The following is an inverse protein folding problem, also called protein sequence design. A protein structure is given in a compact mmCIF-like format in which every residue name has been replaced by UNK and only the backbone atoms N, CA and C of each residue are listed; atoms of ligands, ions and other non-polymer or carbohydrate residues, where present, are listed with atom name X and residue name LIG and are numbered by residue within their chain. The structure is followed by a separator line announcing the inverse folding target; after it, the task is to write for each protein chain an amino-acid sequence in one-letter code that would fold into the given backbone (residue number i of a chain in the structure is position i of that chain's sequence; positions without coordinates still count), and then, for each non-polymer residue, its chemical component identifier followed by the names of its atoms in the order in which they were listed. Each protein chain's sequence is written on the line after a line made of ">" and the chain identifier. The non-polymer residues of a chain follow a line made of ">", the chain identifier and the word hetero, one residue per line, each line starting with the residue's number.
data_IF_387470013260
#
_entry.id   IF_387470013260
#
_cell.length_a   1.000
_cell.length_b   1.000
_cell.length_c   1.000
_cell.angle_alpha   90.00
_cell.angle_beta   90.00
_cell.angle_gamma   90.00
#
_symmetry.space_group_name_H-M   'P 1'
#
loop_
_entity.id
_entity.type
_entity.pdbx_description
1 polymer ?
#
# COMPACT_ATOMS: atom_id res chain seq x y z
N UNK A 1 13.58 21.92 23.24
CA UNK A 1 12.20 21.71 23.25
C UNK A 1 11.08 22.76 24.39
N UNK A 2 11.71 23.71 24.69
CA UNK A 2 10.34 24.54 25.19
C UNK A 2 10.14 26.16 24.72
N UNK A 3 10.24 26.49 23.47
CA UNK A 3 9.99 27.42 22.79
C UNK A 3 8.82 27.18 22.37
N UNK A 4 8.17 25.81 21.99
CA UNK A 4 6.77 26.04 21.19
C UNK A 4 5.51 26.37 21.66
N UNK A 5 5.69 26.54 23.75
CA UNK A 5 4.59 26.25 24.44
C UNK A 5 3.98 28.04 24.37
N UNK A 6 5.23 29.14 24.28
CA UNK A 6 4.71 30.64 24.73
C UNK A 6 3.96 30.99 23.20
N UNK A 7 4.32 30.62 22.46
CA UNK A 7 4.13 31.18 21.30
C UNK A 7 2.17 30.86 20.64
N UNK A 8 1.78 29.76 21.36
CA UNK A 8 0.54 29.16 20.92
C UNK A 8 -0.81 30.40 22.03
N UNK A 9 -0.09 30.57 23.00
CA UNK A 9 -1.19 31.66 24.10
C UNK A 9 -1.01 33.22 23.48
N UNK A 10 0.27 33.88 22.53
CA UNK A 10 -0.01 35.35 22.30
C UNK A 10 -0.89 34.94 20.42
N UNK A 11 -0.83 34.29 20.30
CA UNK A 11 -1.94 34.07 18.80
C UNK A 11 -3.32 34.31 19.19
N UNK A 12 -3.27 33.72 20.10
CA UNK A 12 -4.57 33.61 20.77
C UNK A 12 -5.44 35.01 21.65
N UNK A 13 -4.34 35.78 22.20
CA UNK A 13 -4.67 36.90 22.34
C UNK A 13 -5.35 38.26 21.18
N UNK A 14 -4.36 38.24 19.87
CA UNK A 14 -5.03 39.08 19.06
C UNK A 14 -5.91 39.15 18.16
N UNK A 15 -6.83 37.56 18.24
CA UNK A 15 -8.15 37.18 17.18
C UNK A 15 -9.37 37.44 17.41
N UNK A 16 -9.65 37.63 19.16
CA UNK A 16 -11.10 38.44 19.74
C UNK A 16 -11.30 39.71 19.75
N UNK A 17 -11.47 40.41 18.87
CA UNK A 17 -12.10 41.91 19.81
C UNK A 17 -12.97 41.92 20.91
N UNK A 18 -12.77 42.40 22.06
CA UNK A 18 -13.44 42.81 22.84
C UNK A 18 -14.65 43.03 22.96
N UNK A 19 -15.13 43.39 22.13
CA UNK A 19 -16.57 43.95 21.39
C UNK A 19 -17.30 42.62 21.56
N UNK A 20 -17.01 42.17 20.36
CA UNK A 20 -17.89 40.32 20.33
C UNK A 20 -17.89 40.00 21.44
N UNK A 21 -17.14 39.59 22.53
CA UNK A 21 -17.35 38.89 23.43
C UNK A 21 -17.98 39.90 24.72
N UNK A 22 -18.31 41.35 24.97
CA UNK A 22 -19.03 41.97 25.42
C UNK A 22 -20.70 41.21 25.25
N UNK A 23 -20.91 40.96 23.94
CA UNK A 23 -22.05 41.08 23.18
C UNK A 23 -22.61 39.67 23.79
N UNK A 24 -21.75 38.69 23.75
CA UNK A 24 -22.08 37.21 24.24
C UNK A 24 -22.72 37.20 25.40
N UNK A 25 -21.29 37.67 26.62
CA UNK A 25 -21.64 37.93 28.40
C UNK A 25 -22.98 38.61 28.44
N UNK A 26 -23.72 39.56 27.59
CA UNK A 26 -24.99 40.40 28.11
C UNK A 26 -26.24 39.72 27.50
N UNK A 27 -25.80 38.41 26.81
CA UNK A 27 -27.01 37.48 26.36
C UNK A 27 -26.89 36.10 27.82
N UNK A 28 -26.27 36.14 28.62
CA UNK A 28 -26.18 34.78 29.19
C UNK A 28 -26.18 35.92 30.60
N UNK A 29 -26.66 36.72 31.54
CA UNK A 29 -26.92 37.35 32.00
C UNK A 29 -25.73 37.25 33.58
N UNK A 30 -24.36 36.34 32.79
CA UNK A 30 -23.71 36.39 34.10
C UNK A 30 -22.82 37.49 34.44
N UNK A 31 -22.16 38.35 35.33
CA UNK A 31 -21.72 39.30 35.70
C UNK A 31 -20.44 38.27 36.52
N UNK A 32 -19.12 38.05 36.59
CA UNK A 32 -18.01 37.44 36.87
C UNK A 32 -16.84 38.10 36.40
N UNK A 33 -15.95 37.97 37.43
CA UNK A 33 -14.67 38.62 37.76
C UNK A 33 -13.62 38.07 36.87
N UNK A 34 -12.28 38.64 36.66
CA UNK A 34 -11.14 38.26 35.84
C UNK A 34 -10.60 36.90 35.60
N UNK A 35 -10.57 36.81 36.72
CA UNK A 35 -9.97 35.16 36.83
C UNK A 35 -10.96 34.20 36.65
N UNK A 36 -12.23 34.06 36.46
CA UNK A 36 -12.40 32.95 36.33
C UNK A 36 -13.10 33.29 34.67
N UNK A 37 -13.14 34.26 34.15
CA UNK A 37 -13.56 34.57 32.55
C UNK A 37 -12.27 33.62 31.94
N UNK A 38 -10.85 33.22 32.29
CA UNK A 38 -9.70 32.90 31.21
C UNK A 38 -10.10 31.39 31.69
N UNK A 39 -10.74 30.62 32.66
CA UNK A 39 -10.65 29.15 32.66
C UNK A 39 -11.83 28.71 31.68
N UNK A 40 -13.09 29.75 32.14
CA UNK A 40 -14.43 29.43 31.40
C UNK A 40 -14.33 29.36 30.15
N UNK A 41 -13.66 29.95 29.32
CA UNK A 41 -13.45 30.37 27.84
C UNK A 41 -12.56 29.62 27.61
N UNK A 42 -11.27 28.86 28.47
CA UNK A 42 -10.66 27.86 27.65
C UNK A 42 -11.53 26.54 27.74
N UNK A 43 -11.90 26.26 28.64
CA UNK A 43 -12.91 24.82 28.41
C UNK A 43 -14.09 24.85 27.27
N UNK A 44 -14.69 26.01 27.16
CA UNK A 44 -15.26 26.47 25.88
C UNK A 44 -14.90 25.41 24.68
N UNK A 45 -13.69 26.61 24.37
CA UNK A 45 -12.91 26.33 23.25
C UNK A 45 -12.30 25.02 23.17
N UNK A 46 -12.23 23.99 24.32
CA UNK A 46 -11.57 23.21 24.29
C UNK A 46 -12.74 21.94 23.91
N UNK A 47 -14.28 21.83 24.24
CA UNK A 47 -15.02 21.33 24.33
C UNK A 47 -15.37 21.33 22.45
N UNK A 48 -15.49 22.60 22.05
CA UNK A 48 -15.53 23.03 20.59
C UNK A 48 -14.62 22.38 19.52
N UNK A 49 -13.52 22.53 19.89
CA UNK A 49 -12.28 21.46 18.98
C UNK A 49 -12.58 20.20 19.13
N UNK A 50 -12.87 19.59 20.33
CA UNK A 50 -13.05 18.01 20.63
C UNK A 50 -14.58 17.45 19.91
N UNK A 51 -15.46 17.80 19.68
CA UNK A 51 -16.83 17.76 19.34
C UNK A 51 -17.01 18.26 17.56
N UNK A 52 -15.94 18.68 17.15
CA UNK A 52 -15.48 18.87 15.76
C UNK A 52 -14.09 17.96 14.66
N UNK A 53 -13.85 17.36 15.66
CA UNK A 53 -12.67 16.64 14.75
C UNK A 53 -12.68 14.99 14.93
N UNK A 54 -14.00 14.67 15.86
CA UNK A 54 -14.41 13.24 15.58
C UNK A 54 -15.81 13.13 15.10
N UNK A 55 -15.61 12.96 13.99
CA UNK A 55 -16.68 12.07 12.93
C UNK A 55 -16.65 12.28 11.04
N UNK A 56 -16.39 11.47 10.55
CA UNK A 56 -15.97 10.93 9.10
C UNK A 56 -17.77 11.42 8.86
N UNK A 57 -17.72 12.02 7.50
CA UNK A 57 -19.39 12.24 6.81
C UNK A 57 -19.61 11.10 6.08
N UNK A 58 -20.93 10.28 6.78
CA UNK A 58 -21.46 9.67 6.07
C UNK A 58 -22.90 10.58 5.68
N UNK A 59 -23.15 10.34 4.09
CA UNK A 59 -24.59 10.98 3.65
C UNK A 59 -25.43 11.30 4.58
N UNK A 60 -26.10 11.93 4.83
CA UNK A 60 -27.81 12.08 5.44
C UNK A 60 -28.11 13.64 4.26
N UNK A 61 -29.59 13.87 3.68
CA UNK A 61 -30.31 14.28 3.20
C UNK A 61 -30.65 15.73 3.65
N UNK A 62 -30.89 16.52 2.62
CA UNK A 62 -32.19 17.76 2.44
C UNK A 62 -32.61 18.15 4.02
N UNK A 63 -31.73 19.31 4.47
CA UNK A 63 -32.72 20.16 5.36
C UNK A 63 -32.94 21.66 5.08
N UNK A 64 -33.38 22.39 4.78
CA UNK A 64 -33.37 23.75 4.26
C UNK A 64 -33.42 24.72 5.13
N UNK A 65 -31.98 25.23 5.34
CA UNK A 65 -32.07 26.68 5.83
C UNK A 65 -31.25 27.95 5.56
N UNK A 66 -32.05 28.55 4.75
CA UNK A 66 -31.63 29.25 4.24
C UNK A 66 -30.90 30.56 4.68
N UNK A 67 -29.93 30.92 4.21
CA UNK A 67 -28.85 32.20 4.24
C UNK A 67 -27.03 32.14 4.43
N UNK A 68 -26.65 31.50 4.10
CA UNK A 68 -25.03 32.02 3.79
C UNK A 68 -24.57 31.47 2.49
N UNK A 69 -24.43 32.45 1.08
CA UNK A 69 -23.41 31.39 0.12
C UNK A 69 -21.84 31.34 0.64
N UNK A 70 -21.67 30.22 0.03
CA UNK A 70 -20.38 29.63 -0.33
C UNK A 70 -19.46 28.72 1.74
N UNK A 71 -19.30 27.46 1.17
CA UNK A 71 -17.96 26.90 1.79
C UNK A 71 -16.66 27.71 2.11
N UNK A 72 -16.29 28.55 3.31
CA UNK A 72 -14.82 28.94 3.40
C UNK A 72 -14.33 27.37 3.48
N UNK A 73 -13.58 26.84 2.18
CA UNK A 73 -12.74 26.04 2.59
C UNK A 73 -11.60 26.83 3.32
N UNK A 74 -11.14 26.00 4.52
CA UNK A 74 -9.71 26.07 5.42
C UNK A 74 -8.49 25.47 4.93
N UNK A 75 -7.85 26.69 4.13
CA UNK A 75 -6.91 26.31 3.77
C UNK A 75 -6.00 26.28 4.92
N UNK A 76 -4.35 25.00 4.76
CA UNK A 76 -3.92 24.99 5.87
C UNK A 76 -2.79 26.50 5.27
N UNK A 77 -2.55 27.63 6.43
CA UNK A 77 -1.39 28.21 6.26
C UNK A 77 -0.28 27.56 6.20
N UNK A 78 0.74 27.78 4.92
CA UNK A 78 2.31 27.80 5.12
C UNK A 78 2.71 28.90 5.79
N UNK A 79 4.29 28.58 6.67
CA UNK A 79 4.15 29.76 7.80
C UNK A 79 4.76 31.20 7.27
N UNK A 80 4.74 31.54 5.62
CA UNK A 80 5.64 32.08 5.04
C UNK A 80 4.56 33.57 4.43
N UNK A 81 3.39 33.24 4.80
CA UNK A 81 2.20 34.23 4.06
C UNK A 81 2.16 35.31 4.75
N UNK A 82 2.84 36.87 4.57
CA UNK A 82 2.38 38.12 5.46
C UNK A 82 1.46 38.46 4.97
N UNK A 83 0.38 38.89 5.44
CA UNK A 83 -0.99 39.51 5.40
C UNK A 83 -0.88 40.95 4.32
N UNK A 84 -1.95 40.96 3.24
CA UNK A 84 -1.83 42.18 2.86
C UNK A 84 -1.39 43.82 3.91
N UNK A 85 -0.57 44.22 3.29
CA UNK A 85 -0.73 45.71 3.92
C UNK A 85 -1.38 46.88 4.15
N UNK A 86 -2.38 46.61 3.18
CA UNK A 86 -2.97 47.54 2.92
C UNK A 86 -4.44 47.44 3.37
N UNK A 87 -5.20 46.13 3.06
CA UNK A 87 -6.12 45.44 4.03
C UNK A 87 -6.23 44.14 4.75
N UNK A 88 -5.22 43.81 5.29
CA UNK A 88 -4.51 42.64 6.35
C UNK A 88 -5.59 41.41 5.71
N UNK A 89 -5.97 40.77 4.65
CA UNK A 89 -6.12 40.16 3.37
C UNK A 89 -5.10 39.22 3.40
N UNK A 90 -5.62 37.67 3.48
CA UNK A 90 -4.32 36.70 3.25
C UNK A 90 -4.83 35.81 1.59
N UNK A 91 -5.72 36.38 0.98
CA UNK A 91 -6.00 35.90 -0.60
C UNK A 91 -5.13 36.25 -1.26
N UNK A 92 -4.54 36.04 -2.00
CA UNK A 92 -3.37 36.55 -3.03
C UNK A 92 -3.32 35.68 -4.23
N UNK A 93 -3.47 36.57 -5.59
CA UNK A 93 -3.62 35.53 -6.58
C UNK A 93 -2.39 35.90 -7.69
N UNK A 94 -1.75 34.66 -7.68
CA UNK A 94 -0.62 34.96 -8.85
C UNK A 94 -0.97 34.89 -10.08
N UNK A 95 -0.80 36.43 -10.60
CA UNK A 95 -0.67 36.70 -12.38
C UNK A 95 0.04 36.04 -13.01
N UNK A 96 0.59 35.20 -13.52
CA UNK A 96 1.48 34.17 -14.36
C UNK A 96 1.76 34.81 -15.33
N UNK A 97 0.84 36.15 -16.18
CA UNK A 97 0.76 36.60 -17.50
C UNK A 97 2.03 37.85 -17.01
N UNK A 98 1.97 38.74 -16.02
CA UNK A 98 2.57 39.57 -15.67
C UNK A 98 3.95 39.18 -14.85
N UNK A 99 3.50 38.53 -13.96
CA UNK A 99 4.57 37.91 -13.34
C UNK A 99 4.15 39.03 -11.85
N UNK A 100 2.91 38.81 -11.28
CA UNK A 100 2.76 39.35 -10.33
C UNK A 100 1.67 38.99 -9.29
N UNK A 101 2.47 39.08 -8.17
CA UNK A 101 1.00 38.41 -6.81
C UNK A 101 0.31 39.37 -5.99
N UNK A 102 -0.80 39.16 -6.51
CA UNK A 102 -1.62 40.47 -6.36
C UNK A 102 -3.24 40.11 -5.02
N UNK A 103 -3.37 40.94 -4.14
CA UNK A 103 -4.60 40.64 -2.95
C UNK A 103 -5.84 41.00 -4.04
N UNK A 104 -6.45 40.02 -3.67
CA UNK A 104 -7.54 39.61 -4.53
C UNK A 104 -8.82 40.75 -3.77
N UNK A 105 -8.49 41.09 -2.70
CA UNK A 105 -9.60 41.85 -1.33
C UNK A 105 -9.25 43.34 -2.10
N UNK A 106 -8.49 44.19 -2.56
CA UNK A 106 -8.14 45.62 -2.62
C UNK A 106 -7.11 45.66 -3.50
N UNK A 107 -6.55 44.54 -4.52
CA UNK A 107 -5.63 44.91 -5.75
C UNK A 107 -4.23 45.69 -5.64
N UNK A 108 -3.87 45.27 -4.29
CA UNK A 108 -2.24 45.86 -3.98
C UNK A 108 -1.43 44.72 -4.54
N UNK A 109 -0.48 44.76 -4.93
CA UNK A 109 0.22 43.61 -5.46
C UNK A 109 1.82 43.59 -4.39
N UNK A 110 1.60 42.36 -4.28
CA UNK A 110 2.48 42.05 -2.70
C UNK A 110 4.12 42.10 -3.17
N UNK A 111 4.25 40.87 -4.79
CA UNK A 111 5.29 40.52 -4.83
C UNK A 111 5.11 40.79 -6.24
N UNK A 112 6.28 41.53 -7.44
CA UNK A 112 6.16 41.87 -8.62
C UNK A 112 7.65 41.64 -9.39
N UNK A 113 7.31 40.38 -10.20
CA UNK A 113 8.67 39.68 -10.95
C UNK A 113 8.96 38.44 -10.65
N UNK A 114 7.46 37.73 -10.16
CA UNK A 114 7.68 36.73 -9.62
C UNK A 114 8.94 35.74 -10.48
N UNK A 115 9.42 34.72 -9.92
CA UNK A 115 10.40 33.94 -10.37
C UNK A 115 9.50 32.91 -10.60
N UNK A 116 9.28 31.82 -12.29
CA UNK A 116 8.57 31.00 -12.65
C UNK A 116 8.92 29.62 -11.90
N UNK A 117 8.80 29.15 -11.38
CA UNK A 117 9.34 28.02 -10.84
C UNK A 117 9.33 26.54 -12.12
N UNK A 118 8.23 26.96 -12.72
CA UNK A 118 8.18 25.65 -13.62
C UNK A 118 8.82 25.82 -14.59
N UNK A 119 9.09 24.32 -15.25
CA UNK A 119 10.48 24.26 -15.99
C UNK A 119 10.55 25.00 -16.87
N UNK A 120 10.99 25.73 -18.08
CA UNK A 120 11.32 26.51 -18.75
C UNK A 120 11.66 25.12 -20.06
N UNK A 121 11.22 24.19 -20.04
CA UNK A 121 10.94 23.70 -21.50
C UNK A 121 10.17 24.14 -22.56
N UNK A 122 11.26 24.44 -23.19
CA UNK A 122 10.97 25.13 -24.86
C UNK A 122 11.63 24.41 -25.53
N UNK A 123 11.17 22.56 -26.11
CA UNK A 123 11.36 22.12 -27.08
C UNK A 123 10.81 22.81 -28.68
N UNK A 124 11.90 23.49 -28.82
CA UNK A 124 11.41 24.42 -29.99
C UNK A 124 11.94 23.69 -31.67
N UNK A 125 12.12 22.23 -31.13
CA UNK A 125 12.16 20.98 -32.31
C UNK A 125 11.76 20.03 -31.61
N UNK A 126 10.50 19.33 -32.57
CA UNK A 126 10.49 17.76 -32.13
C UNK A 126 11.52 16.84 -33.04
N UNK A 127 12.79 17.63 -33.17
CA UNK A 127 13.73 17.05 -33.83
C UNK A 127 15.28 16.26 -33.02
N UNK A 128 14.86 17.58 -32.07
CA UNK A 128 16.03 17.28 -30.72
C UNK A 128 15.70 15.75 -29.63
N UNK A 129 14.43 14.78 -30.11
CA UNK A 129 14.48 13.95 -29.32
C UNK A 129 15.97 13.23 -29.51
N UNK A 130 17.10 13.65 -29.66
CA UNK A 130 18.38 12.75 -30.28
C UNK A 130 19.27 13.70 -29.23
N UNK A 131 19.85 13.37 -27.92
CA UNK A 131 20.81 13.63 -27.35
C UNK A 131 21.59 15.07 -26.62
N UNK A 132 20.41 16.39 -26.61
CA UNK A 132 20.79 17.51 -26.06
C UNK A 132 20.11 18.41 -26.08
N UNK A 133 19.26 18.46 -24.91
CA UNK A 133 18.24 19.39 -24.37
C UNK A 133 19.17 20.60 -24.23
N UNK A 134 19.11 21.70 -25.10
CA UNK A 134 19.51 22.75 -24.57
C UNK A 134 19.28 23.90 -23.72
N UNK A 135 18.63 23.22 -22.45
CA UNK A 135 17.79 23.89 -21.51
C UNK A 135 19.02 24.26 -20.33
N UNK A 136 19.16 25.44 -20.01
CA UNK A 136 19.79 25.78 -18.60
C UNK A 136 19.64 25.11 -17.58
N UNK A 137 18.79 23.78 -17.43
CA UNK A 137 18.98 23.21 -16.31
C UNK A 137 19.56 21.46 -15.78
N UNK A 138 20.44 21.19 -15.09
CA UNK A 138 20.77 20.20 -14.18
C UNK A 138 20.29 18.97 -14.83
N UNK A 139 20.67 18.08 -15.28
CA UNK A 139 19.53 16.66 -14.96
C UNK A 139 19.19 16.39 -13.95
N UNK A 140 17.87 15.38 -13.84
CA UNK A 140 17.22 15.14 -12.69
C UNK A 140 18.00 14.48 -11.78
N UNK A 141 17.89 15.00 -10.94
CA UNK A 141 18.69 14.64 -9.26
C UNK A 141 17.46 13.49 -8.83
N UNK A 142 18.40 12.50 -8.74
CA UNK A 142 17.51 11.33 -7.90
C UNK A 142 18.13 11.42 -6.15
N UNK A 143 16.72 12.29 -5.63
CA UNK A 143 16.68 12.46 -4.19
C UNK A 143 17.09 11.41 -3.39
N UNK A 144 17.33 10.17 -3.77
CA UNK A 144 17.74 8.40 -2.63
C UNK A 144 19.47 8.71 -2.88
N UNK A 145 19.78 9.43 -3.98
CA UNK A 145 21.12 9.93 -4.44
C UNK A 145 21.82 10.93 -3.21
N UNK A 146 22.66 11.20 -2.19
CA UNK A 146 22.84 12.32 -1.87
C UNK A 146 24.21 13.12 -2.54
N UNK A 147 25.05 12.52 -3.34
CA UNK A 147 25.77 12.90 -3.85
C UNK A 147 25.65 13.63 -4.86
N UNK A 148 25.89 15.00 -5.22
CA UNK A 148 26.02 15.43 -6.18
C UNK A 148 27.61 14.63 -7.31
N UNK A 149 26.94 14.02 -7.94
CA UNK A 149 28.17 13.45 -8.67
C UNK A 149 27.88 13.32 -10.30
N UNK A 150 29.30 13.99 -10.74
CA UNK A 150 29.31 13.90 -12.15
C UNK A 150 29.98 12.90 -12.81
N UNK A 151 29.98 12.15 -13.64
CA UNK A 151 30.47 10.68 -14.16
C UNK A 151 31.30 10.97 -15.58
N UNK A 152 32.15 11.10 -15.59
CA UNK A 152 33.26 11.16 -16.93
C UNK A 152 33.37 10.47 -17.79
N UNK A 153 32.56 11.56 -18.92
CA UNK A 153 32.41 10.36 -20.26
C UNK A 153 33.61 9.95 -20.74
N UNK A 154 33.35 9.47 -21.49
CA UNK A 154 34.43 8.45 -22.51
C UNK A 154 34.35 9.15 -23.88
N UNK A 155 35.70 9.99 -24.27
CA UNK A 155 35.40 10.78 -25.66
C UNK A 155 36.43 9.79 -26.03
N UNK A 156 36.18 9.83 -28.10
CA UNK A 156 37.28 9.04 -29.04
C UNK A 156 38.04 10.16 -29.03
N UNK A 157 39.09 9.54 -29.15
CA UNK A 157 40.70 10.14 -29.28
C UNK A 157 41.20 11.10 -27.67
N UNK A 158 40.64 10.69 -26.76
CA UNK A 158 41.49 11.01 -25.40
C UNK A 158 43.05 10.76 -25.18
N UNK A 159 43.68 10.17 -25.99
CA UNK A 159 44.66 9.15 -25.59
C UNK A 159 44.67 8.36 -24.43
N UNK A 160 43.75 7.94 -23.65
CA UNK A 160 43.49 7.38 -22.52
C UNK A 160 43.51 8.19 -21.22
N UNK A 161 43.02 9.10 -21.91
CA UNK A 161 43.16 10.46 -19.99
C UNK A 161 41.79 9.97 -19.57
N UNK A 162 40.78 9.98 -20.04
CA UNK A 162 39.74 9.34 -19.55
C UNK A 162 39.49 8.08 -19.05
N UNK A 163 40.23 7.04 -19.53
CA UNK A 163 40.49 5.91 -18.37
C UNK A 163 41.10 6.04 -17.32
N UNK A 164 42.01 7.15 -17.64
CA UNK A 164 43.26 7.41 -16.13
C UNK A 164 42.44 8.10 -15.17
N UNK A 165 41.87 8.75 -15.71
CA UNK A 165 40.31 9.68 -14.95
C UNK A 165 39.94 8.62 -14.17
N UNK A 166 38.82 8.19 -15.05
CA UNK A 166 38.18 7.04 -14.64
C UNK A 166 38.55 6.36 -13.63
N UNK A 167 39.87 5.56 -13.40
CA UNK A 167 40.66 4.79 -12.57
C UNK A 167 41.13 5.68 -11.38
N UNK A 168 41.39 6.74 -11.22
CA UNK A 168 41.43 7.44 -9.76
C UNK A 168 40.06 7.92 -9.56
N UNK A 169 38.87 8.25 -10.30
CA UNK A 169 37.71 8.23 -9.47
C UNK A 169 37.23 7.34 -8.86
N UNK A 170 37.29 5.92 -9.39
CA UNK A 170 37.17 4.59 -9.10
C UNK A 170 37.64 4.34 -7.53
N UNK A 171 38.77 5.09 -7.08
CA UNK A 171 39.46 4.82 -5.95
C UNK A 171 38.96 5.69 -4.86
N UNK A 172 38.05 6.63 -4.86
CA UNK A 172 37.34 7.37 -4.05
C UNK A 172 36.22 6.92 -3.70
N UNK A 173 36.59 6.56 -2.42
CA UNK A 173 35.47 6.16 -1.66
C UNK A 173 34.39 6.81 -1.93
N UNK A 174 32.92 6.42 -2.52
CA UNK A 174 32.19 6.90 -2.53
C UNK A 174 31.06 5.91 -1.89
N UNK A 175 29.91 6.20 -0.26
CA UNK A 175 29.10 5.35 -0.13
C UNK A 175 27.85 5.28 -1.22
N UNK A 176 28.17 6.12 -1.99
CA UNK A 176 26.41 5.78 -2.90
C UNK A 176 27.10 4.93 -4.27
N UNK A 177 28.28 4.54 -4.12
CA UNK A 177 28.48 3.05 -4.76
C UNK A 177 27.87 2.18 -4.32
N UNK A 178 27.51 1.40 -3.08
CA UNK A 178 26.78 0.60 -2.51
C UNK A 178 25.69 0.99 -2.62
N UNK A 179 25.32 2.23 -2.78
CA UNK A 179 24.05 2.56 -3.13
C UNK A 179 23.03 2.37 -4.58
N UNK A 180 24.26 2.30 -5.60
CA UNK A 180 24.11 2.15 -6.68
C UNK A 180 24.21 0.78 -7.46
N UNK A 181 24.83 0.27 -6.55
CA UNK A 181 24.89 -1.11 -6.70
C UNK A 181 23.86 -2.34 -6.31
N UNK A 182 23.45 -1.58 -5.07
CA UNK A 182 21.58 -2.28 -4.34
C UNK A 182 20.53 -1.77 -5.69
N UNK A 183 20.55 -0.56 -5.98
CA UNK A 183 19.56 -0.29 -7.01
C UNK A 183 19.89 -1.00 -8.61
N UNK A 184 20.39 -1.25 -8.94
CA UNK A 184 20.96 -1.81 -9.92
C UNK A 184 20.66 -3.72 -9.40
N UNK A 185 20.51 -4.18 -8.35
CA UNK A 185 20.29 -5.21 -8.01
C UNK A 185 18.95 -5.53 -7.97
N UNK A 186 17.84 -4.46 -7.16
CA UNK A 186 16.84 -4.07 -6.74
C UNK A 186 16.01 -4.19 -8.20
N UNK A 187 16.38 -3.04 -9.23
CA UNK A 187 16.09 -2.82 -10.67
C UNK A 187 15.94 -4.38 -11.22
N UNK A 188 17.29 -5.27 -10.88
CA UNK A 188 16.91 -6.79 -11.91
C UNK A 188 16.16 -7.51 -11.26
N UNK A 189 15.73 -7.33 -9.94
CA UNK A 189 14.61 -8.46 -9.62
C UNK A 189 13.39 -7.60 -9.71
N UNK A 190 13.31 -6.92 -9.62
CA UNK A 190 11.95 -6.06 -9.94
C UNK A 190 11.56 -6.32 -11.67
N UNK A 191 12.48 -6.15 -12.30
CA UNK A 191 12.28 -6.43 -13.66
C UNK A 191 11.62 -8.20 -13.83
N UNK A 192 12.34 -8.96 -13.30
CA UNK A 192 12.00 -10.76 -13.46
C UNK A 192 10.88 -10.86 -12.63
N UNK A 193 10.51 -9.85 -11.57
CA UNK A 193 9.32 -10.23 -10.54
C UNK A 193 7.91 -9.51 -11.20
N UNK A 194 8.17 -8.69 -12.11
CA UNK A 194 7.20 -7.95 -12.75
C UNK A 194 6.68 -6.74 -12.01
N UNK A 195 7.11 -6.51 -11.24
CA UNK A 195 6.81 -5.64 -10.25
C UNK A 195 6.12 -3.92 -10.39
N UNK A 196 5.81 -3.68 -9.81
CA UNK A 196 5.77 -1.86 -9.85
C UNK A 196 6.65 -0.77 -10.24
N UNK A 197 7.34 0.15 -10.32
CA UNK A 197 8.20 1.16 -10.15
C UNK A 197 7.72 1.56 -8.39
N UNK A 198 6.73 1.66 -8.25
CA UNK A 198 6.65 2.29 -6.77
C UNK A 198 6.96 1.49 -5.93
N UNK A 199 7.08 -0.25 -6.29
CA UNK A 199 7.72 -0.64 -5.24
C UNK A 199 9.29 -0.85 -5.15
N UNK A 200 9.77 -0.74 -6.31
CA UNK A 200 11.18 -0.34 -6.21
C UNK A 200 12.03 0.86 -5.56
N UNK A 201 11.37 1.96 -5.99
CA UNK A 201 11.55 3.16 -4.81
C UNK A 201 11.37 3.13 -3.64
N UNK A 202 10.08 2.58 -3.23
CA UNK A 202 10.21 2.10 -1.54
C UNK A 202 10.74 1.05 -1.08
N UNK A 203 11.85 -0.16 -1.52
CA UNK A 203 12.59 -1.03 -1.26
C UNK A 203 13.74 -0.01 -1.29
N UNK A 204 14.23 0.93 -2.12
CA UNK A 204 15.42 1.57 -1.96
C UNK A 204 15.37 2.96 -0.91
N UNK A 205 14.12 3.33 -1.03
CA UNK A 205 14.15 4.19 0.64
C UNK A 205 14.25 3.12 2.01
N UNK A 206 13.86 1.99 2.05
CA UNK A 206 13.77 1.06 3.00
C UNK A 206 15.33 0.67 3.31
N UNK A 207 15.72 0.40 2.13
CA UNK A 207 17.28 0.13 1.69
C UNK A 207 18.48 1.22 2.43
N UNK A 208 17.84 2.18 2.10
CA UNK A 208 18.85 3.79 2.35
C UNK A 208 19.20 3.52 4.04
N UNK A 209 17.39 4.11 4.40
CA UNK A 209 17.27 3.88 5.73
C UNK A 209 18.42 2.97 6.77
N UNK A 210 17.99 1.51 6.17
CA UNK A 210 18.77 1.11 7.11
C UNK A 210 20.00 1.04 6.77
N UNK A 211 21.33 1.12 5.83
CA UNK A 211 22.06 1.77 5.38
C UNK A 211 22.68 3.13 6.53
N UNK A 212 22.06 3.56 6.36
CA UNK A 212 22.15 4.70 7.18
C UNK A 212 22.05 4.63 9.12
N UNK A 213 21.52 3.48 9.14
CA UNK A 213 21.39 3.42 10.71
C UNK A 213 22.28 1.99 10.86
N UNK A 214 23.42 1.85 10.38
CA UNK A 214 24.59 1.70 10.19
C UNK A 214 24.72 0.33 11.14
N UNK A 215 23.72 -0.55 11.20
CA UNK A 215 23.31 -1.82 11.84
C UNK A 215 23.54 -3.17 11.13
N UNK A 216 23.84 -2.99 9.97
CA UNK A 216 23.80 -4.08 9.20
C UNK A 216 25.21 -4.33 8.41
N UNK A 217 25.71 -3.88 8.86
CA UNK A 217 27.18 -3.88 8.80
C UNK A 217 27.36 -5.49 8.57
N UNK A 218 28.42 -5.83 7.14
CA UNK A 218 28.84 -7.16 6.73
C UNK A 218 27.90 -8.21 6.38
N UNK A 219 26.28 -7.83 6.52
CA UNK A 219 25.71 -8.61 5.31
C UNK A 219 25.81 -8.56 4.28
N UNK A 220 25.63 -9.74 2.90
CA UNK A 220 25.15 -9.86 1.49
C UNK A 220 24.16 -8.56 0.87
N UNK A 221 25.01 -7.65 0.26
CA UNK A 221 24.42 -6.47 -0.19
C UNK A 221 23.09 -6.83 -1.20
N UNK A 222 23.16 -8.30 -1.79
CA UNK A 222 21.45 -8.92 -2.58
C UNK A 222 21.04 -9.14 -1.59
N UNK A 223 21.56 -10.25 -0.53
CA UNK A 223 20.56 -10.77 0.78
C UNK A 223 19.41 -9.70 1.26
N UNK A 224 20.21 -8.02 1.74
CA UNK A 224 19.66 -7.11 2.44
C UNK A 224 18.89 -6.38 1.00
N UNK A 225 18.86 -6.53 -0.24
CA UNK A 225 18.20 -5.93 -0.89
C UNK A 225 17.29 -6.81 -1.26
N UNK A 226 17.11 -8.01 -1.24
CA UNK A 226 16.07 -8.68 -1.79
C UNK A 226 15.04 -8.77 -0.47
N UNK A 227 15.62 -8.66 0.94
CA UNK A 227 15.10 -8.43 2.36
C UNK A 227 14.08 -6.96 1.95
N UNK A 228 14.88 -6.19 2.02
CA UNK A 228 14.15 -4.79 1.55
C UNK A 228 12.87 -4.79 0.34
N UNK A 229 13.16 -5.43 -0.35
CA UNK A 229 12.18 -5.55 -1.94
C UNK A 229 10.48 -6.42 -1.28
N UNK A 230 11.31 -7.71 -0.94
CA UNK A 230 9.95 -8.13 -0.10
C UNK A 230 9.45 -7.43 0.89
N UNK A 231 9.90 -6.68 2.15
CA UNK A 231 9.39 -5.36 2.57
C UNK A 231 8.47 -4.55 1.75
N UNK A 232 8.95 -3.86 0.93
CA UNK A 232 8.52 -2.94 0.05
C UNK A 232 6.91 -3.45 -0.44
N UNK A 233 7.44 -4.82 -1.51
CA UNK A 233 5.96 -5.74 -1.96
C UNK A 233 5.10 -5.85 -0.83
N UNK A 234 5.20 -6.07 0.33
CA UNK A 234 4.37 -5.76 1.79
C UNK A 234 3.40 -4.71 1.98
N UNK A 235 4.34 -3.62 2.00
CA UNK A 235 3.72 -2.19 1.67
C UNK A 235 2.55 -2.05 0.83
N UNK A 236 3.03 -2.31 -0.28
CA UNK A 236 1.95 -1.76 -1.55
C UNK A 236 1.21 -2.62 -1.72
N UNK A 237 0.88 -3.72 -1.23
CA UNK A 237 0.06 -5.18 -0.98
C UNK A 237 0.24 -5.97 -2.40
N UNK A 238 1.33 -5.57 -2.58
CA UNK A 238 1.70 -6.63 -4.02
C UNK A 238 2.45 -7.80 -3.18
N UNK A 239 1.58 -9.10 -2.45
CA UNK A 239 2.71 -9.73 -1.78
C UNK A 239 3.25 -10.83 -2.89
N UNK A 240 4.45 -11.11 -2.56
CA UNK A 240 5.49 -12.17 -3.00
C UNK A 240 6.00 -12.99 -1.86
N UNK A 241 5.98 -14.78 -2.27
CA UNK A 241 6.66 -15.01 -1.20
C UNK A 241 8.42 -15.53 -1.46
N UNK A 242 8.88 -15.64 -0.65
CA UNK A 242 10.10 -15.92 -0.21
C UNK A 242 10.85 -17.16 -1.06
N UNK A 243 9.68 -17.92 -1.90
CA UNK A 243 10.22 -19.01 -2.73
C UNK A 243 10.49 -18.03 -3.97
N UNK A 244 9.60 -17.09 -4.39
CA UNK A 244 9.99 -16.32 -5.56
C UNK A 244 10.76 -15.50 -6.00
N UNK A 245 11.03 -15.07 -4.25
CA UNK A 245 12.25 -13.92 -4.58
C UNK A 245 13.75 -15.04 -5.15
N UNK A 246 13.66 -15.91 -3.94
CA UNK A 246 15.14 -16.74 -4.00
C UNK A 246 14.53 -17.74 -5.91
N UNK A 247 14.39 -17.83 -6.27
CA UNK A 247 13.58 -18.43 -7.55
C UNK A 247 14.48 -17.33 -8.37
N UNK A 248 14.14 -15.96 -8.07
CA UNK A 248 15.04 -14.93 -8.90
C UNK A 248 16.21 -14.41 -8.99
N UNK A 249 16.80 -14.61 -7.39
CA UNK A 249 18.04 -14.37 -7.28
C UNK A 249 18.90 -15.78 -7.13
N UNK A 250 18.31 -16.95 -7.99
CA UNK A 250 19.33 -18.38 -8.13
C UNK A 250 19.94 -18.60 -7.02
N UNK A 251 20.99 -19.27 -7.40
CA UNK A 251 21.95 -20.15 -6.30
C UNK A 251 22.77 -19.04 -5.63
N UNK A 252 23.04 -17.47 -5.66
CA UNK A 252 23.38 -16.69 -4.93
C UNK A 252 23.54 -16.00 -3.33
N UNK A 253 22.06 -16.13 -3.10
CA UNK A 253 21.73 -16.17 -1.99
C UNK A 253 20.59 -16.84 -1.56
N UNK A 254 20.94 -17.85 -0.44
CA UNK A 254 20.13 -19.27 0.75
C UNK A 254 18.68 -18.58 1.08
N UNK A 255 17.78 -19.05 1.40
CA UNK A 255 16.69 -18.50 1.94
C UNK A 255 16.79 -18.10 3.30
N UNK A 256 17.48 -19.09 4.10
CA UNK A 256 17.99 -18.59 5.34
C UNK A 256 18.28 -17.27 5.74
N UNK A 257 19.47 -16.79 4.59
CA UNK A 257 19.84 -15.57 4.94
C UNK A 257 18.89 -14.67 4.48
N UNK A 258 18.23 -14.71 3.75
CA UNK A 258 16.90 -13.52 3.43
C UNK A 258 16.34 -13.35 4.58
N UNK A 259 15.93 -14.78 5.42
CA UNK A 259 14.86 -14.94 6.54
C UNK A 259 15.78 -14.25 7.64
N UNK A 260 17.10 -14.41 7.76
CA UNK A 260 17.50 -13.82 8.80
C UNK A 260 17.95 -12.05 8.97
N UNK A 261 18.23 -11.73 7.69
CA UNK A 261 18.47 -10.07 6.84
C UNK A 261 16.62 -9.58 7.16
N UNK A 262 15.86 -10.63 6.96
CA UNK A 262 14.67 -9.47 7.05
C UNK A 262 14.26 -9.52 8.41
N UNK A 263 14.55 -10.41 9.42
CA UNK A 263 14.48 -10.35 11.15
C UNK A 263 15.24 -9.15 11.52
N UNK A 264 16.59 -9.23 10.85
CA UNK A 264 17.52 -8.30 11.55
C UNK A 264 17.20 -6.67 11.03
N UNK A 265 16.05 -6.34 9.57
CA UNK A 265 15.35 -5.26 9.13
C UNK A 265 14.24 -5.02 10.18
N UNK A 266 12.86 -6.22 10.44
CA UNK A 266 11.97 -6.13 11.43
C UNK A 266 12.54 -5.28 12.52
N UNK A 267 13.73 -5.76 13.44
CA UNK A 267 13.86 -5.20 14.77
C UNK A 267 14.87 -3.59 14.58
N UNK A 268 15.31 -3.49 13.10
CA UNK A 268 15.59 -1.80 13.48
C UNK A 268 14.86 -1.20 13.29
N UNK A 269 13.91 -1.53 12.31
CA UNK A 269 12.59 -0.64 12.53
C UNK A 269 11.76 -0.39 13.22
N UNK A 270 11.36 -1.37 14.20
CA UNK A 270 11.05 -1.20 15.75
C UNK A 270 11.82 -0.42 16.58
N UNK A 271 13.16 -0.43 16.37
CA UNK A 271 13.31 -0.01 17.36
C UNK A 271 13.75 1.53 16.92
N UNK A 272 13.91 1.89 15.64
CA UNK A 272 13.84 3.12 15.01
C UNK A 272 12.27 4.31 15.61
N UNK A 273 11.49 3.08 15.29
CA UNK A 273 9.59 3.82 15.74
C UNK A 273 9.67 3.86 17.41
N UNK A 274 10.03 2.83 18.18
CA UNK A 274 10.23 3.19 19.39
C UNK A 274 11.01 4.50 20.09
N UNK A 275 12.36 4.91 19.37
CA UNK A 275 13.18 6.01 19.67
C UNK A 275 12.28 7.34 19.29
N UNK A 276 11.06 7.55 17.94
CA UNK A 276 10.09 8.13 18.04
C UNK A 276 9.61 8.50 18.44
N UNK A 277 9.38 7.65 19.89
CA UNK A 277 8.32 7.32 20.76
C UNK A 277 7.15 7.33 20.19
N UNK A 278 6.86 6.58 18.95
CA UNK A 278 5.41 5.55 18.49
C UNK A 278 4.97 5.11 19.53
N UNK A 279 3.19 5.60 18.95
CA UNK A 279 2.47 4.88 20.31
C UNK A 279 2.67 3.18 19.86
N UNK A 280 2.13 2.34 20.90
CA UNK A 280 1.45 1.05 20.91
C UNK A 280 1.04 0.35 19.60
N UNK A 281 0.11 1.48 19.29
CA UNK A 281 -0.84 1.10 18.00
C UNK A 281 -0.16 0.83 16.67
N UNK A 282 0.76 1.97 16.58
CA UNK A 282 1.88 2.64 15.36
C UNK A 282 2.61 1.33 15.27
N UNK A 283 3.23 0.84 16.26
CA UNK A 283 3.97 -0.31 16.18
C UNK A 283 3.72 -1.53 15.95
N UNK A 284 2.21 -1.67 16.42
CA UNK A 284 1.08 -2.93 15.94
C UNK A 284 1.19 -2.78 14.32
N UNK A 285 0.64 -1.19 13.81
CA UNK A 285 0.81 -1.49 12.73
C UNK A 285 1.51 -1.70 11.80
N UNK A 286 2.29 -1.22 12.00
CA UNK A 286 4.06 -2.24 11.29
C UNK A 286 4.14 -3.16 11.18
N UNK A 287 3.82 -3.94 12.17
CA UNK A 287 3.92 -5.04 12.47
C UNK A 287 2.91 -6.23 11.89
N UNK A 288 1.79 -5.33 11.82
CA UNK A 288 0.26 -6.07 11.14
C UNK A 288 0.83 -5.98 9.76
N UNK A 289 1.35 -4.81 8.86
CA UNK A 289 2.11 -5.32 7.52
C UNK A 289 2.61 -6.22 7.30
N UNK A 290 3.48 -6.88 8.35
CA UNK A 290 4.24 -8.02 8.09
C UNK A 290 3.51 -9.34 8.29
N UNK A 291 2.22 -9.22 8.61
CA UNK A 291 1.20 -10.24 8.81
C UNK A 291 1.05 -10.12 6.89
N UNK A 292 0.83 -11.51 6.43
CA UNK A 292 0.31 -11.82 5.01
C UNK A 292 -1.13 -12.38 5.09
N UNK A 293 -2.23 -11.39 4.43
CA UNK A 293 -3.24 -12.32 4.27
C UNK A 293 -3.51 -13.34 3.11
N UNK A 294 -3.68 -14.17 3.61
CA UNK A 294 -4.34 -15.44 2.39
C UNK A 294 -4.43 -14.69 0.79
N UNK A 295 -5.91 -13.33 0.93
CA UNK A 295 -6.34 -12.60 -0.11
C UNK A 295 -5.46 -12.01 -1.14
N UNK A 296 -3.89 -11.81 -0.14
CA UNK A 296 -3.02 -10.80 -0.88
C UNK A 296 -2.48 -11.66 -2.34
N UNK A 297 -2.41 -13.43 -1.91
CA UNK A 297 -1.73 -14.36 -2.54
C UNK A 297 -2.92 -15.24 -4.34
N UNK A 298 -3.97 -14.86 -3.42
CA UNK A 298 -4.70 -15.71 -4.40
C UNK A 298 -4.99 -15.10 -5.89
N UNK A 299 -4.97 -13.35 -5.65
CA UNK A 299 -5.47 -12.74 -7.08
C UNK A 299 -4.11 -13.56 -8.07
N UNK A 300 -2.49 -12.95 -7.18
CA UNK A 300 -1.38 -13.58 -8.08
C UNK A 300 -1.37 -15.08 -8.49
N UNK A 301 -2.10 -15.82 -7.78
CA UNK A 301 -2.60 -17.57 -8.29
C UNK A 301 -3.06 -17.70 -9.08
N UNK A 302 -4.27 -16.93 -8.68
CA UNK A 302 -5.66 -16.84 -10.28
C UNK A 302 -5.03 -16.33 -11.16
N UNK A 303 -4.38 -15.25 -11.59
CA UNK A 303 -3.92 -15.01 -13.02
C UNK A 303 -2.62 -15.77 -13.24
N UNK A 304 -1.70 -16.27 -12.49
CA UNK A 304 -0.82 -17.22 -13.40
C UNK A 304 -1.50 -18.41 -13.61
N UNK A 305 -2.77 -18.88 -12.40
CA UNK A 305 -3.60 -19.98 -13.71
C UNK A 305 -4.43 -19.81 -15.24
N UNK A 306 -4.50 -18.18 -14.98
CA UNK A 306 -5.05 -17.54 -16.00
C UNK A 306 -6.95 -18.27 -15.79
N UNK A 307 -7.24 -18.41 -14.80
CA UNK A 307 -8.89 -18.39 -14.61
C UNK A 307 -9.34 -17.43 -14.94
N UNK A 308 -10.90 -17.58 -15.11
CA UNK A 308 -12.19 -16.64 -15.91
C UNK A 308 -12.27 -15.80 -14.65
N UNK A 309 -12.34 -14.93 -14.74
CA UNK A 309 -12.63 -13.26 -14.02
C UNK A 309 -13.96 -13.42 -13.18
N UNK A 310 -14.79 -14.68 -13.13
CA UNK A 310 -15.66 -14.76 -12.34
C UNK A 310 -16.17 -16.14 -11.41
N UNK A 311 -14.75 -17.01 -11.62
CA UNK A 311 -13.42 -17.73 -10.90
C UNK A 311 -12.73 -16.67 -9.71
N UNK A 312 -11.87 -15.70 -10.18
CA UNK A 312 -11.15 -14.95 -9.87
C UNK A 312 -12.08 -14.25 -8.56
N UNK A 313 -13.47 -13.74 -9.08
CA UNK A 313 -13.96 -12.90 -8.02
C UNK A 313 -14.46 -13.56 -6.81
N UNK A 314 -14.95 -15.27 -7.49
CA UNK A 314 -15.30 -15.85 -6.02
C UNK A 314 -14.20 -16.34 -5.30
N UNK A 315 -12.66 -16.78 -5.82
CA UNK A 315 -11.99 -16.83 -5.13
C UNK A 315 -11.72 -15.77 -4.04
N UNK A 316 -11.64 -14.60 -4.52
CA UNK A 316 -11.38 -13.03 -3.68
C UNK A 316 -12.28 -13.13 -2.72
N UNK A 317 -13.68 -13.42 -2.86
CA UNK A 317 -14.52 -13.50 -1.62
C UNK A 317 -14.26 -14.08 -0.88
N UNK A 318 -14.60 -15.30 -0.85
CA UNK A 318 -13.71 -16.69 0.08
C UNK A 318 -12.10 -16.23 0.78
N UNK A 319 -11.44 -15.52 0.52
CA UNK A 319 -10.36 -15.24 0.65
C UNK A 319 -10.83 -13.93 1.64
N UNK A 320 -11.40 -13.14 1.49
CA UNK A 320 -12.80 -12.32 2.13
C UNK A 320 -12.78 -12.69 3.52
N UNK A 321 -13.48 -13.20 3.36
CA UNK A 321 -14.89 -14.13 4.29
C UNK A 321 -13.26 -14.83 5.11
N UNK A 322 -12.76 -15.47 4.82
CA UNK A 322 -11.92 -16.48 5.72
C UNK A 322 -10.68 -15.65 6.57
N UNK A 323 -11.04 -14.02 6.62
CA UNK A 323 -10.13 -13.59 8.11
C UNK A 323 -10.59 -13.83 8.67
N UNK A 324 -9.68 -14.07 10.09
CA UNK A 324 -10.11 -14.32 10.98
C UNK A 324 -10.63 -12.62 11.83
N UNK A 325 -11.85 -13.38 12.00
CA UNK A 325 -13.05 -12.41 12.41
C UNK A 325 -13.21 -12.89 14.27
N UNK A 326 -12.26 -12.23 14.91
CA UNK A 326 -12.05 -12.57 16.31
C UNK A 326 -11.89 -13.85 17.28
N UNK A 327 -12.75 -14.75 16.09
CA UNK A 327 -12.82 -16.13 16.48
C UNK A 327 -11.52 -17.22 16.22
N UNK A 328 -11.29 -18.33 16.69
CA UNK A 328 -10.20 -18.72 16.97
C UNK A 328 -10.69 -20.08 15.29
N UNK A 329 -10.59 -19.65 14.41
CA UNK A 329 -10.65 -20.50 13.39
C UNK A 329 -9.60 -21.56 12.84
N UNK A 330 -10.00 -22.69 12.78
CA UNK A 330 -9.35 -24.04 12.74
C UNK A 330 -8.30 -23.57 11.78
N UNK A 331 -7.83 -23.14 10.96
CA UNK A 331 -6.90 -22.71 9.90
C UNK A 331 -5.78 -21.90 10.62
N UNK A 332 -5.84 -21.33 11.26
CA UNK A 332 -4.86 -20.11 11.76
C UNK A 332 -3.44 -20.49 12.54
N UNK A 333 -3.47 -21.71 13.08
CA UNK A 333 -2.36 -22.15 12.57
C UNK A 333 -1.31 -22.59 11.06
N UNK A 334 -1.88 -22.50 10.11
CA UNK A 334 -1.51 -22.57 8.57
C UNK A 334 -0.81 -21.54 8.21
N UNK A 335 0.17 -21.50 7.57
CA UNK A 335 0.89 -20.75 6.77
C UNK A 335 -0.29 -20.12 5.72
N UNK A 336 -0.07 -18.83 5.34
CA UNK A 336 -1.15 -17.97 4.59
C UNK A 336 -1.17 -18.59 2.86
N UNK A 337 -0.08 -18.83 2.31
CA UNK A 337 -0.21 -19.23 1.38
C UNK A 337 -0.58 -20.55 0.85
N UNK A 338 -0.61 -21.58 2.00
CA UNK A 338 -1.13 -22.86 2.18
C UNK A 338 -3.17 -22.92 1.91
N UNK A 339 -3.31 -21.61 2.52
CA UNK A 339 -4.91 -21.64 2.48
C UNK A 339 -5.29 -21.06 1.41
N UNK A 340 -4.23 -19.45 0.95
CA UNK A 340 -4.87 -19.13 -0.55
C UNK A 340 -4.82 -20.65 -1.53
N UNK A 341 -3.79 -21.32 -1.45
CA UNK A 341 -4.31 -22.61 -2.41
C UNK A 341 -5.07 -23.19 -2.25
N UNK A 342 -5.51 -23.65 -0.96
CA UNK A 342 -6.61 -24.30 -1.30
C UNK A 342 -7.83 -23.41 -1.53
N UNK A 343 -7.77 -22.49 -1.07
CA UNK A 343 -9.02 -21.29 -1.25
C UNK A 343 -9.58 -21.75 -3.36
N UNK A 344 -8.13 -21.60 -3.69
CA UNK A 344 -8.23 -21.02 -5.52
C UNK A 344 -8.95 -23.19 -5.76
N UNK A 345 -8.09 -23.34 -4.89
CA UNK A 345 -8.73 -25.26 -5.31
C UNK A 345 -10.35 -25.35 -5.38
N UNK A 346 -10.42 -24.96 -3.92
CA UNK A 346 -12.10 -24.90 -4.25
C UNK A 346 -13.09 -24.10 -4.81
N UNK A 347 -12.28 -22.79 -5.80
CA UNK A 347 -12.98 -21.59 -6.49
C UNK A 347 -13.01 -22.62 -7.45
N UNK A 348 -12.28 -23.13 -8.08
CA UNK A 348 -11.89 -23.92 -9.62
C UNK A 348 -12.91 -25.18 -9.31
N UNK A 349 -12.99 -26.02 -8.42
CA UNK A 349 -13.72 -26.94 -8.52
C UNK A 349 -14.96 -26.33 -8.28
N UNK A 350 -15.78 -25.74 -7.40
CA UNK A 350 -16.72 -25.19 -7.55
C UNK A 350 -17.51 -24.35 -8.58
N UNK A 351 -16.56 -23.83 -9.61
CA UNK A 351 -16.75 -23.40 -11.45
C UNK A 351 -16.62 -24.42 -12.39
N UNK A 352 -16.25 -25.41 -11.96
CA UNK A 352 -16.42 -26.74 -12.81
C UNK A 352 -17.30 -27.53 -12.84
N UNK A 353 -17.77 -27.89 -11.45
CA UNK A 353 -19.15 -28.32 -10.94
C UNK A 353 -20.36 -27.19 -11.88
N UNK A 354 -20.45 -25.93 -11.73
CA UNK A 354 -21.06 -24.91 -12.38
C UNK A 354 -21.16 -25.12 -13.59
N UNK A 355 -20.09 -25.28 -14.47
CA UNK A 355 -19.81 -25.59 -15.85
C UNK A 355 -20.75 -26.99 -16.47
N UNK A 356 -20.74 -27.70 -15.50
CA UNK A 356 -21.28 -29.27 -16.17
C UNK A 356 -22.86 -28.71 -15.49
N UNK A 357 -23.31 -28.18 -14.65
CA UNK A 357 -25.00 -27.85 -14.77
C UNK A 357 -25.50 -26.91 -15.69
N UNK A 358 -24.77 -25.90 -16.02
CA UNK A 358 -24.91 -25.10 -17.53
C UNK A 358 -25.31 -25.61 -19.04
N UNK A 359 -24.55 -26.42 -18.68
CA UNK A 359 -24.06 -27.45 -20.17
C UNK A 359 -25.04 -28.62 -19.93
N UNK A 360 -26.15 -29.03 -19.08
CA UNK A 360 -26.94 -29.96 -19.21
C UNK A 360 -28.33 -29.78 -19.68
N UNK A 361 -29.15 -28.77 -19.95
CA UNK A 361 -30.16 -28.15 -20.82
C UNK A 361 -30.00 -29.66 -22.01
N UNK A 362 -29.22 -30.04 -22.52
CA UNK A 362 -29.67 -30.87 -23.79
C UNK A 362 -29.30 -32.53 -24.17
N UNK A 363 -28.77 -32.48 -22.69
CA UNK A 363 -28.27 -34.04 -22.85
C UNK A 363 -29.13 -34.95 -21.41
N UNK A 364 -30.57 -34.77 -21.80
CA UNK A 364 -31.34 -35.38 -20.46
C UNK A 364 -31.76 -37.06 -21.77
N UNK A 365 -30.65 -37.44 -21.96
CA UNK A 365 -31.13 -38.99 -22.23
C UNK A 365 -29.85 -39.55 -22.19
N UNK A 366 -29.27 -40.85 -21.04
CA UNK A 366 -28.57 -41.81 -21.16
C UNK A 366 -27.26 -41.30 -19.67
N UNK A 367 -27.62 -42.27 -19.04
CA UNK A 367 -27.01 -42.49 -17.85
C UNK A 367 -25.95 -43.33 -18.15
N UNK A 368 -24.60 -42.78 -17.93
CA UNK A 368 -23.50 -43.30 -17.85
C UNK A 368 -23.12 -43.43 -16.41
N UNK A 369 -22.32 -44.61 -16.23
CA UNK A 369 -22.72 -45.24 -14.56
C UNK A 369 -21.98 -44.50 -13.49
N UNK A 370 -22.34 -43.72 -12.63
CA UNK A 370 -22.13 -43.53 -11.68
C UNK A 370 -20.43 -43.34 -10.80
N UNK A 371 -20.27 -44.46 -10.98
CA UNK A 371 -19.00 -44.87 -10.75
C UNK A 371 -17.54 -44.53 -11.60
N UNK A 372 -18.03 -44.43 -12.89
CA UNK A 372 -17.25 -43.59 -13.81
C UNK A 372 -17.22 -42.14 -14.11
N UNK A 373 -18.21 -41.49 -13.90
CA UNK A 373 -17.94 -40.06 -12.98
C UNK A 373 -17.53 -39.66 -11.82
N UNK A 374 -17.60 -40.54 -11.11
CA UNK A 374 -16.80 -40.55 -9.54
C UNK A 374 -15.37 -40.49 -9.55
N UNK A 375 -14.50 -41.30 -10.38
CA UNK A 375 -13.54 -41.36 -10.35
C UNK A 375 -12.90 -40.65 -11.17
N UNK A 376 -13.32 -40.08 -12.45
CA UNK A 376 -13.23 -38.93 -13.55
C UNK A 376 -13.28 -37.52 -12.64
N UNK A 377 -13.93 -37.31 -11.96
CA UNK A 377 -14.28 -36.08 -10.73
C UNK A 377 -12.82 -36.13 -10.01
N UNK A 378 -12.72 -37.01 -9.44
CA UNK A 378 -11.48 -37.29 -8.73
C UNK A 378 -10.15 -36.79 -8.82
N UNK A 379 -10.22 -37.87 -10.08
CA UNK A 379 -8.91 -37.30 -11.40
C UNK A 379 -8.77 -35.85 -11.82
N UNK A 380 -9.86 -35.41 -11.88
CA UNK A 380 -9.84 -33.68 -12.44
C UNK A 380 -9.53 -33.01 -10.95
N UNK A 381 -9.91 -33.62 -10.01
CA UNK A 381 -10.04 -32.16 -8.97
C UNK A 381 -8.20 -32.78 -8.03
N UNK A 382 -7.36 -33.58 -8.60
CA UNK A 382 -6.16 -34.64 -8.60
C UNK A 382 -5.40 -33.41 -9.53
N UNK A 383 -5.56 -33.30 -10.39
CA UNK A 383 -5.12 -32.46 -11.74
C UNK A 383 -5.37 -30.80 -11.31
N UNK A 384 -6.29 -30.50 -10.82
CA UNK A 384 -6.55 -29.44 -10.56
C UNK A 384 -5.64 -28.81 -9.14
N UNK A 385 -5.32 -29.46 -8.11
CA UNK A 385 -4.60 -29.40 -7.23
C UNK A 385 -3.15 -29.38 -7.35
N UNK A 386 -2.85 -30.71 -8.47
CA UNK A 386 -1.38 -30.21 -9.17
C UNK A 386 -1.30 -29.00 -9.55
N UNK A 387 -1.97 -28.60 -10.52
CA UNK A 387 -1.97 -27.22 -11.19
C UNK A 387 -1.61 -26.16 -10.24
N UNK A 388 -2.16 -26.17 -9.12
CA UNK A 388 -2.32 -24.97 -7.98
C UNK A 388 -0.83 -25.01 -6.60
N UNK A 389 -0.45 -26.72 -7.02
CA UNK A 389 0.51 -26.80 -6.00
C UNK A 389 2.44 -26.04 -6.65
N UNK A 390 2.14 -26.48 -8.06
CA UNK A 390 3.02 -25.96 -9.04
C UNK A 390 3.14 -24.54 -9.26
N UNK A 391 2.03 -23.52 -9.46
CA UNK A 391 2.02 -21.82 -9.11
C UNK A 391 2.41 -21.87 -7.93
N UNK A 392 1.73 -22.20 -6.87
CA UNK A 392 1.69 -21.56 -5.47
C UNK A 392 3.38 -22.24 -4.63
N UNK A 393 3.91 -23.37 -5.37
CA UNK A 393 5.10 -24.04 -5.06
C UNK A 393 4.65 -24.24 -3.41
N UNK A 394 3.82 -24.63 -3.35
CA UNK A 394 3.23 -25.48 -2.10
C UNK A 394 3.21 -27.34 -2.47
N UNK A 395 3.29 -27.66 -1.39
CA UNK A 395 3.63 -29.52 -1.50
C UNK A 395 1.91 -29.72 -1.57
N UNK A 396 1.46 -30.79 -2.22
CA UNK A 396 0.45 -31.10 -2.50
C UNK A 396 -0.57 -31.46 -1.08
N UNK A 397 0.08 -32.47 -0.30
CA UNK A 397 -0.22 -33.06 1.23
C UNK A 397 -0.24 -31.59 1.75
N UNK A 398 0.40 -30.56 2.01
CA UNK A 398 -0.07 -29.40 2.42
C UNK A 398 -1.15 -28.74 2.17
N UNK A 399 -1.93 -28.36 1.04
CA UNK A 399 -2.73 -27.93 0.59
C UNK A 399 -4.01 -28.88 0.88
N UNK A 400 -4.17 -30.15 0.11
CA UNK A 400 -5.29 -31.30 0.73
C UNK A 400 -5.31 -30.98 2.33
N UNK A 401 -4.20 -31.07 2.99
CA UNK A 401 -4.48 -30.94 4.94
C UNK A 401 -4.98 -29.11 4.96
N UNK A 402 -4.92 -28.30 4.01
CA UNK A 402 -5.34 -27.02 4.44
C UNK A 402 -7.20 -27.44 3.78
N UNK A 403 -7.00 -27.91 2.49
CA UNK A 403 -8.46 -28.20 2.04
C UNK A 403 -9.32 -28.91 3.51
N UNK A 404 -9.11 -29.89 4.04
CA UNK A 404 -9.58 -30.46 4.97
C UNK A 404 -10.32 -29.79 6.28
N UNK A 405 -9.20 -28.73 6.32
CA UNK A 405 -9.50 -27.83 7.74
C UNK A 405 -10.84 -26.64 7.24
N UNK A 406 -10.48 -26.34 5.89
CA UNK A 406 -11.50 -25.38 5.56
C UNK A 406 -12.97 -25.89 4.84
N UNK A 407 -13.03 -27.28 4.86
CA UNK A 407 -14.42 -28.34 4.06
C UNK A 407 -15.43 -27.80 5.05
N UNK A 408 -15.75 -28.02 6.25
CA UNK A 408 -16.81 -28.07 6.82
C UNK A 408 -16.70 -26.30 7.02
N UNK A 409 -16.41 -25.36 6.75
CA UNK A 409 -16.95 -23.91 6.83
C UNK A 409 -16.65 -23.07 5.51
N UNK A 410 -17.25 -24.48 4.37
CA UNK A 410 -17.13 -23.61 3.56
C UNK A 410 -18.31 -23.28 2.63
N UNK A 411 -19.57 -23.19 3.62
CA UNK A 411 -21.10 -22.74 3.56
C UNK A 411 -21.20 -21.52 4.01
N UNK A 412 -20.08 -21.23 4.73
CA UNK A 412 -20.19 -19.83 5.62
C UNK A 412 -19.18 -18.97 4.88
N UNK A 413 -18.09 -19.59 4.20
CA UNK A 413 -16.94 -18.79 3.54
C UNK A 413 -17.77 -18.28 2.17
N UNK A 414 -18.71 -19.05 1.74
CA UNK A 414 -18.94 -18.59 0.33
C UNK A 414 -19.92 -17.22 0.07
N UNK A 415 -19.85 -16.13 -0.96
CA UNK A 415 -20.32 -15.10 -0.82
C UNK A 415 -21.90 -14.97 -1.26
N UNK A 416 -22.45 -14.02 -0.39
CA UNK A 416 -23.92 -14.04 -0.59
C UNK A 416 -24.27 -14.11 -1.67
N UNK A 417 -26.05 -14.95 -1.96
CA UNK A 417 -26.22 -14.90 -3.00
C UNK A 417 -26.50 -14.10 -3.99
N UNK A 418 -25.75 -13.86 -5.01
CA UNK A 418 -25.76 -12.63 -6.21
C UNK A 418 -27.11 -12.88 -6.87
N UNK A 419 -28.02 -11.41 -6.45
CA UNK A 419 -29.27 -11.48 -7.46
C UNK A 419 -29.65 -12.51 -8.78
N UNK A 420 -27.76 -12.05 -9.54
CA UNK A 420 -27.97 -12.66 -11.07
C UNK A 420 -28.28 -14.52 -10.79
N UNK A 421 -29.20 -15.07 -11.08
CA UNK A 421 -29.06 -16.90 -11.10
C UNK A 421 -27.92 -17.28 -11.58
N UNK A 422 -27.25 -16.34 -12.94
CA UNK A 422 -26.23 -16.78 -13.60
C UNK A 422 -25.14 -16.71 -12.67
N UNK A 423 -24.86 -16.33 -11.52
CA UNK A 423 -23.59 -15.72 -10.45
C UNK A 423 -23.62 -16.75 -9.26
N UNK A 424 -25.09 -17.43 -8.72
CA UNK A 424 -25.37 -18.11 -7.77
C UNK A 424 -24.56 -19.12 -7.66
N UNK A 425 -24.14 -19.32 -6.71
CA UNK A 425 -23.61 -20.64 -6.23
C UNK A 425 -24.39 -21.56 -5.28
N UNK A 426 -25.16 -22.96 -5.34
CA UNK A 426 -25.95 -23.33 -4.47
C UNK A 426 -25.35 -23.83 -3.61
N UNK A 427 -25.92 -24.67 -2.18
CA UNK A 427 -25.28 -24.99 -1.13
C UNK A 427 -25.03 -26.89 -1.82
N UNK A 428 -26.08 -27.38 -2.52
CA UNK A 428 -25.71 -28.05 -3.57
C UNK A 428 -24.55 -28.47 -4.50
N UNK A 429 -24.08 -27.68 -4.57
CA UNK A 429 -23.11 -27.77 -5.59
C UNK A 429 -21.55 -28.16 -4.32
N UNK A 430 -21.75 -27.09 -3.32
CA UNK A 430 -20.69 -27.22 -2.28
C UNK A 430 -21.29 -29.07 -2.10
N UNK A 431 -21.81 -29.80 -1.52
CA UNK A 431 -21.90 -31.07 -1.39
C UNK A 431 -21.38 -31.99 -2.64
N UNK A 432 -21.18 -31.51 -3.58
CA UNK A 432 -20.82 -32.21 -5.02
C UNK A 432 -19.35 -32.11 -4.71
N UNK A 433 -18.48 -30.95 -3.60
CA UNK A 433 -17.03 -31.18 -3.59
C UNK A 433 -16.30 -32.49 -3.03
N UNK A 434 -15.10 -32.52 -3.53
CA UNK A 434 -14.45 -33.98 -3.41
C UNK A 434 -13.74 -34.03 -1.93
N UNK A 435 -14.43 -35.33 -1.12
CA UNK A 435 -14.12 -35.58 0.21
C UNK A 435 -12.85 -35.25 0.20
N UNK A 436 -11.98 -34.33 1.49
CA UNK A 436 -10.80 -34.42 1.71
C UNK A 436 -10.21 -35.97 2.41
N UNK A 437 -10.77 -36.57 2.75
CA UNK A 437 -10.22 -37.90 3.30
C UNK A 437 -10.76 -39.03 2.29
N UNK A 438 -9.97 -39.58 1.71
CA UNK A 438 -10.59 -40.79 1.05
C UNK A 438 -10.18 -42.26 1.68
N UNK A 439 -9.96 -42.20 2.80
CA UNK A 439 -9.12 -43.40 4.27
C UNK A 439 -10.02 -43.71 5.07
N UNK A 440 -11.51 -42.48 4.89
CA UNK A 440 -12.10 -42.93 6.38
C UNK A 440 -13.34 -43.63 5.78
N UNK A 441 -13.31 -44.71 6.09
CA UNK A 441 -14.41 -46.17 5.34
C UNK A 441 -16.30 -44.96 5.62
N UNK A 442 -16.85 -45.52 4.76
CA UNK A 442 -18.26 -45.39 4.66
C UNK A 442 -18.67 -44.57 6.63
N UNK A 443 -18.98 -43.30 6.07
CA UNK A 443 -19.15 -42.20 7.10
C UNK A 443 -20.12 -41.21 6.13
N UNK A 444 -21.07 -41.31 5.93
CA UNK A 444 -22.08 -40.35 5.83
C UNK A 444 -21.66 -38.84 6.40
N UNK A 445 -20.92 -38.00 5.68
CA UNK A 445 -21.17 -36.60 6.46
C UNK A 445 -22.36 -36.24 6.21
N UNK A 446 -22.99 -36.46 7.21
CA UNK A 446 -24.15 -35.06 7.39
C UNK A 446 -23.56 -33.94 7.38
N UNK A 447 -24.20 -32.83 6.59
CA UNK A 447 -24.61 -31.60 5.88
C UNK A 447 -25.59 -32.12 6.73
N UNK A 448 -26.23 -31.38 8.51
CA UNK A 448 -26.79 -30.28 9.18
C UNK A 448 -26.41 -29.03 8.94
#
# INVERSE_FOLDING_TARGET
>A
NNRFRDCRLIIFSYLCKPKSIQAFLKATGTQADDETFRASAAAAIYWCIFNTLIEPPEEISSGVVSGCKSPRRFFLFSMDDEPCVTCQGVDFVEFKSEGDLVCRNCGTVKESRLIDERSEWRTFSDKDKDTTDPNRVGGPTNHLLEGLTTTIGRERNDGGLSYALNRIHSRTNNPDRVLMAAMKEVGHMCELLKVNGVVKDRAMEIYKEVVEAKSLKGRSVKALAASCLFWACRQEKQARTFKEIVAVLGNDVSKKEIGRCFKDLQQIKKDELQKQGASADALASTMNQTVQHPAEFVRNYCNQLRLEFKCKKLAEEIAQNAKPADRRVPWDGRTPTSIASAIVFIAMVLWEIKKEENQSPNQAAGSLPAFASLKAAKARADAAMQKVAIISSVAEATIRAAYRDLFPHISQLLPAPSDKPEERITLEMVAKLPNPDPRGGGGSLLIM
#
